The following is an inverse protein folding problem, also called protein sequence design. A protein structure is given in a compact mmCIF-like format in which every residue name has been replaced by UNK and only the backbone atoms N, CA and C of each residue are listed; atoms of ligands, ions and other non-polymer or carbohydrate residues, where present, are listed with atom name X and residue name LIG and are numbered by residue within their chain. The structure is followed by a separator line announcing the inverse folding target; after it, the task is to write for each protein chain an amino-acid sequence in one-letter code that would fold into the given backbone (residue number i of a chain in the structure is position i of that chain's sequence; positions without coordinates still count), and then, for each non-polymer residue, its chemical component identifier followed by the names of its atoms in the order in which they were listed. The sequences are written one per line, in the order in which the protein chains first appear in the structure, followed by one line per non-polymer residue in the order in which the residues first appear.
data_IF_987883496643
#
_entry.id   IF_987883496643
#
_cell.length_a   1.000
_cell.length_b   1.000
_cell.length_c   1.000
_cell.angle_alpha   90.00
_cell.angle_beta   90.00
_cell.angle_gamma   90.00
#
_symmetry.space_group_name_H-M   'P 1'
#
loop_
_entity.id
_entity.type
_entity.pdbx_description
1 polymer ?
#
# COMPACT_ATOMS: atom_id res chain seq x y z
N UNK A 1 -3.30 -25.14 -6.85
CA UNK A 1 -2.81 -25.35 -5.85
C UNK A 1 -3.19 -24.16 -4.95
N UNK A 2 -4.07 -24.38 -3.62
CA UNK A 2 -4.80 -22.95 -2.75
C UNK A 2 -3.30 -22.50 -2.32
N UNK A 3 -3.66 -21.18 -2.86
CA UNK A 3 -2.26 -20.10 -2.89
C UNK A 3 -1.59 -20.05 -1.03
N UNK A 4 -0.14 -20.46 -0.93
CA UNK A 4 0.65 -20.82 0.51
C UNK A 4 0.94 -19.55 0.88
N UNK A 5 0.38 -17.99 0.46
CA UNK A 5 0.90 -16.52 0.89
C UNK A 5 0.12 -16.57 2.07
N UNK A 6 -1.03 -16.88 2.41
CA UNK A 6 -1.54 -16.83 3.77
C UNK A 6 -0.82 -17.08 4.92
N UNK A 7 -0.29 -18.72 5.05
CA UNK A 7 0.78 -19.41 5.35
C UNK A 7 1.96 -18.87 5.56
N UNK A 8 3.02 -18.71 4.64
CA UNK A 8 4.15 -17.80 4.47
C UNK A 8 3.62 -16.22 5.22
N UNK A 9 3.14 -15.59 5.16
CA UNK A 9 2.79 -14.37 5.57
C UNK A 9 2.45 -14.87 7.22
N UNK A 10 1.73 -15.71 7.57
CA UNK A 10 0.81 -16.01 8.75
C UNK A 10 2.59 -16.43 9.78
N UNK A 11 3.43 -17.32 8.87
CA UNK A 11 4.83 -17.61 9.50
C UNK A 11 5.40 -16.22 10.21
N UNK A 12 6.11 -15.79 8.83
CA UNK A 12 7.06 -14.27 8.87
C UNK A 12 6.47 -12.91 10.10
N UNK A 13 5.26 -12.99 10.20
CA UNK A 13 4.46 -12.38 11.21
C UNK A 13 4.58 -13.22 12.34
N UNK A 14 4.19 -14.35 12.67
CA UNK A 14 4.92 -15.47 13.99
C UNK A 14 6.35 -15.15 14.29
N UNK A 15 7.30 -15.21 13.23
CA UNK A 15 8.69 -14.91 13.30
C UNK A 15 8.98 -13.31 14.24
N UNK A 16 8.65 -12.61 13.25
CA UNK A 16 8.72 -11.06 13.90
C UNK A 16 7.83 -11.09 15.31
N UNK A 17 6.83 -11.93 15.78
CA UNK A 17 6.52 -11.80 17.34
C UNK A 17 7.43 -12.46 18.08
N UNK A 18 7.96 -13.40 17.47
CA UNK A 18 9.03 -13.99 18.45
C UNK A 18 9.86 -13.22 18.79
N UNK A 19 10.39 -12.38 17.76
CA UNK A 19 11.81 -11.47 17.68
C UNK A 19 11.52 -10.21 19.32
N UNK A 20 10.28 -10.29 19.27
CA UNK A 20 10.53 -9.06 20.35
C UNK A 20 9.94 -10.11 21.83
N UNK A 21 10.25 -11.48 21.56
CA UNK A 21 10.31 -12.33 22.83
C UNK A 21 11.53 -12.98 23.29
N UNK A 22 11.80 -13.49 24.49
CA UNK A 22 12.98 -14.13 25.22
C UNK A 22 13.28 -15.66 24.89
N UNK A 23 14.32 -16.20 24.56
CA UNK A 23 14.49 -17.48 24.36
C UNK A 23 14.24 -18.30 26.21
N UNK A 24 13.33 -19.24 26.08
CA UNK A 24 12.92 -19.64 27.33
C UNK A 24 11.38 -19.32 27.67
N UNK A 25 10.71 -18.16 26.77
CA UNK A 25 9.54 -17.62 26.97
C UNK A 25 8.71 -18.41 26.27
N UNK A 26 7.30 -18.58 26.71
CA UNK A 26 5.80 -18.98 26.09
C UNK A 26 5.18 -18.11 24.89
N UNK A 27 5.38 -18.75 23.48
CA UNK A 27 4.80 -18.09 22.51
C UNK A 27 3.78 -17.74 22.26
N UNK A 28 2.65 -18.14 23.72
CA UNK A 28 1.56 -18.14 23.54
C UNK A 28 0.57 -19.11 23.15
N UNK A 29 -1.09 -19.16 23.34
CA UNK A 29 -2.34 -19.91 22.95
C UNK A 29 -2.39 -19.91 21.79
N UNK A 30 -2.79 -20.92 21.13
CA UNK A 30 -3.29 -21.11 19.55
C UNK A 30 -4.71 -19.82 19.66
N UNK A 31 -5.48 -19.72 20.43
CA UNK A 31 -6.39 -18.59 19.64
C UNK A 31 -5.94 -17.37 20.09
N UNK A 32 -4.86 -17.07 20.70
CA UNK A 32 -4.54 -15.72 20.98
C UNK A 32 -4.11 -15.44 19.61
N UNK A 33 -2.88 -16.21 19.24
CA UNK A 33 -2.42 -15.97 18.06
C UNK A 33 -2.95 -16.00 16.76
N UNK A 34 -3.88 -16.87 16.36
CA UNK A 34 -4.88 -16.68 15.76
C UNK A 34 -5.98 -15.61 15.12
N UNK A 35 -5.91 -14.48 16.55
CA UNK A 35 -6.45 -13.43 16.64
C UNK A 35 -5.65 -12.56 16.38
N UNK A 36 -4.09 -12.69 16.57
CA UNK A 36 -2.90 -11.41 16.65
C UNK A 36 -2.37 -11.80 15.33
N UNK A 37 -2.67 -12.58 14.14
CA UNK A 37 -2.71 -12.75 12.99
C UNK A 37 -2.88 -12.65 12.21
N UNK A 38 -4.16 -13.01 12.45
CA UNK A 38 -6.08 -12.61 12.26
C UNK A 38 -6.31 -13.86 10.77
N UNK A 39 -5.39 -14.97 11.00
CA UNK A 39 -5.85 -16.07 10.39
C UNK A 39 -6.20 -17.74 10.97
N UNK A 40 -6.84 -18.04 10.50
CA UNK A 40 -7.28 -19.33 10.89
C UNK A 40 -6.76 -20.09 11.93
N UNK A 41 -7.27 -20.87 13.03
CA UNK A 41 -6.62 -21.84 14.05
C UNK A 41 -5.85 -22.68 13.39
N UNK A 42 -5.96 -23.77 12.44
CA UNK A 42 -5.52 -24.51 11.40
C UNK A 42 -4.17 -23.94 10.50
N UNK A 43 -4.47 -22.37 10.11
CA UNK A 43 -3.15 -21.93 9.65
C UNK A 43 -2.18 -21.64 10.85
N UNK A 44 -2.22 -21.36 11.89
CA UNK A 44 -1.65 -21.43 13.14
C UNK A 44 -1.11 -22.16 13.57
N UNK A 45 -2.00 -23.85 13.61
CA UNK A 45 -1.16 -25.03 13.97
C UNK A 45 -0.15 -25.76 12.72
N UNK A 46 -0.51 -25.21 11.60
CA UNK A 46 0.45 -25.39 10.95
C UNK A 46 1.88 -24.63 10.87
N UNK A 47 1.55 -23.18 10.96
CA UNK A 47 2.75 -22.26 11.58
C UNK A 47 3.67 -23.03 12.54
N UNK A 48 3.02 -23.43 13.59
CA UNK A 48 3.81 -23.78 14.99
C UNK A 48 4.37 -25.20 14.63
N UNK A 49 3.61 -26.11 13.73
CA UNK A 49 4.19 -27.40 13.34
C UNK A 49 5.24 -27.39 12.43
N UNK A 50 5.81 -26.23 11.60
CA UNK A 50 6.90 -25.92 10.89
C UNK A 50 8.05 -24.95 11.93
N UNK A 51 7.80 -24.57 12.91
CA UNK A 51 8.36 -23.48 14.08
C UNK A 51 9.23 -24.85 14.80
N UNK A 52 8.66 -25.62 15.28
CA UNK A 52 8.66 -26.88 15.78
C UNK A 52 10.24 -28.11 14.79
N UNK A 53 9.72 -27.71 13.52
CA UNK A 53 10.52 -28.89 13.03
C UNK A 53 11.72 -27.91 12.38
N UNK A 54 11.89 -26.25 12.45
CA UNK A 54 12.68 -25.78 12.13
C UNK A 54 13.66 -25.54 13.66
N UNK A 55 13.05 -25.77 14.82
CA UNK A 55 13.26 -25.63 16.26
C UNK A 55 13.61 -24.76 16.58
N UNK A 56 12.86 -23.36 16.48
CA UNK A 56 12.36 -22.40 16.84
C UNK A 56 11.97 -22.70 18.09
N UNK A 57 10.34 -23.09 17.83
CA UNK A 57 10.47 -23.68 19.41
C UNK A 57 10.30 -25.35 19.72
N UNK A 58 10.28 -25.40 20.79
CA UNK A 58 9.56 -26.59 21.32
C UNK A 58 8.46 -26.87 22.08
N UNK A 59 7.56 -28.24 21.74
CA UNK A 59 6.06 -28.19 22.97
C UNK A 59 6.76 -29.18 23.26
N UNK A 60 6.37 -29.04 24.79
CA UNK A 60 6.52 -30.04 26.21
C UNK A 60 4.80 -30.85 26.46
N UNK A 61 3.88 -30.24 25.22
CA UNK A 61 2.48 -31.14 25.50
C UNK A 61 1.77 -29.67 26.79
N UNK A 62 2.72 -28.97 27.08
CA UNK A 62 1.62 -28.13 27.84
C UNK A 62 2.08 -26.47 27.58
N UNK A 63 3.11 -26.55 27.30
CA UNK A 63 3.95 -24.68 26.69
C UNK A 63 4.36 -25.37 25.47
N UNK A 64 4.20 -24.22 24.65
CA UNK A 64 4.88 -23.75 23.87
C UNK A 64 6.43 -22.84 24.05
N UNK A 65 7.50 -23.22 24.10
CA UNK A 65 8.71 -22.06 24.51
C UNK A 65 9.54 -21.71 23.26
N UNK A 66 10.15 -20.89 22.99
CA UNK A 66 11.08 -20.67 22.43
C UNK A 66 12.54 -21.36 22.49
N UNK A 67 12.83 -21.63 21.63
CA UNK A 67 14.58 -22.33 21.69
C UNK A 67 15.41 -21.85 21.31
N UNK A 68 15.50 -21.00 20.20
CA UNK A 68 16.09 -20.09 19.57
C UNK A 68 15.44 -18.63 18.97
N UNK A 69 16.03 -17.61 18.82
CA UNK A 69 15.70 -16.42 18.22
C UNK A 69 15.33 -16.80 16.61
N UNK A 70 14.78 -16.41 15.72
CA UNK A 70 14.77 -16.20 14.04
C UNK A 70 15.88 -15.74 13.67
N UNK A 71 16.93 -16.23 12.58
CA UNK A 71 17.58 -15.38 11.54
C UNK A 71 17.00 -15.00 10.12
N UNK A 72 17.77 -14.27 9.88
CA UNK A 72 17.23 -13.63 8.26
C UNK A 72 16.96 -14.51 7.57
N UNK A 73 17.32 -16.39 7.13
CA UNK A 73 17.21 -16.83 6.74
C UNK A 73 15.94 -18.17 6.97
N UNK A 74 15.22 -17.41 8.13
CA UNK A 74 14.20 -18.48 8.60
C UNK A 74 12.60 -17.84 8.25
N UNK A 75 12.85 -16.52 7.60
CA UNK A 75 11.82 -16.06 6.81
C UNK A 75 11.92 -16.29 5.89
N UNK A 76 10.51 -16.60 5.13
CA UNK A 76 10.50 -16.38 3.81
C UNK A 76 10.36 -15.17 3.04
N UNK A 77 10.63 -15.20 1.62
CA UNK A 77 11.13 -14.01 0.86
C UNK A 77 9.88 -13.13 1.02
N UNK A 78 9.83 -11.49 0.39
CA UNK A 78 8.57 -10.36 0.76
C UNK A 78 7.84 -11.22 -0.07
N UNK A 79 8.58 -11.46 -1.64
CA UNK A 79 7.95 -11.61 -3.07
C UNK A 79 7.14 -13.34 -2.83
N UNK A 80 7.08 -14.17 -1.38
CA UNK A 80 6.55 -15.41 -1.58
C UNK A 80 5.48 -14.72 -0.20
N UNK A 81 5.56 -13.84 0.48
CA UNK A 81 4.54 -13.33 1.46
C UNK A 81 3.41 -12.64 1.22
N UNK A 82 3.49 -11.91 -0.09
CA UNK A 82 2.56 -10.88 -0.48
C UNK A 82 1.55 -11.73 -1.00
N UNK A 83 0.31 -11.52 -0.40
CA UNK A 83 -1.01 -12.01 -1.10
C UNK A 83 -1.07 -12.21 -2.57
N UNK A 84 -1.79 -12.68 -3.16
CA UNK A 84 -2.18 -13.31 -4.63
C UNK A 84 -2.80 -12.00 -5.25
N UNK A 85 -3.63 -10.87 -4.32
CA UNK A 85 -4.66 -10.11 -4.42
C UNK A 85 -3.61 -8.96 -4.67
N UNK A 86 -2.42 -8.58 -3.96
CA UNK A 86 -1.43 -7.35 -4.02
C UNK A 86 -0.52 -7.50 -4.74
N UNK A 87 -0.44 -8.84 -5.39
CA UNK A 87 0.49 -9.21 -6.59
C UNK A 87 -0.36 -8.67 -7.89
N UNK A 88 -2.06 -9.23 -7.72
CA UNK A 88 -1.96 -8.78 -9.37
C UNK A 88 -2.36 -7.21 -9.18
N UNK A 89 -2.77 -6.66 -8.23
CA UNK A 89 -2.85 -5.23 -7.93
C UNK A 89 -1.47 -4.69 -8.24
N UNK A 90 -0.37 -4.68 -7.68
CA UNK A 90 0.48 -3.64 -7.99
C UNK A 90 1.14 -4.19 -9.94
N UNK A 91 0.64 -5.44 -10.48
CA UNK A 91 0.95 -5.78 -11.75
C UNK A 91 -0.28 -5.04 -12.56
N UNK A 92 -0.89 -5.27 -12.06
CA UNK A 92 -2.22 -4.54 -12.94
C UNK A 92 -2.38 -2.65 -13.08
N UNK A 93 -1.74 -2.39 -12.02
CA UNK A 93 -1.54 -0.75 -11.73
C UNK A 93 -0.52 -0.50 -12.96
N UNK A 94 0.79 -1.13 -12.95
CA UNK A 94 2.04 -1.49 -13.79
C UNK A 94 1.59 -1.64 -14.95
N UNK A 95 0.77 -2.50 -15.39
CA UNK A 95 0.08 -2.89 -16.56
C UNK A 95 -0.77 -1.56 -17.18
N UNK A 96 -1.79 -0.47 -16.09
CA UNK A 96 -2.29 0.38 -17.00
C UNK A 96 -1.49 1.55 -17.36
N UNK A 97 -0.47 2.00 -16.49
CA UNK A 97 0.66 2.54 -17.03
C UNK A 97 1.12 2.55 -18.44
N UNK A 98 1.41 1.07 -18.57
CA UNK A 98 2.60 0.90 -20.11
C UNK A 98 2.04 0.68 -20.70
N UNK A 99 0.47 -0.16 -20.85
CA UNK A 99 0.41 0.28 -22.27
C UNK A 99 -1.01 1.33 -22.29
N UNK A 100 -0.70 2.37 -21.44
CA UNK A 100 -1.96 3.76 -21.76
C UNK A 100 -3.30 4.09 -22.13
N UNK A 101 -3.52 2.57 -21.12
CA UNK A 101 -5.20 2.28 -21.45
C UNK A 101 -5.90 3.35 -21.51
N UNK A 102 -6.72 3.80 -22.61
CA UNK A 102 -7.23 4.60 -22.13
C UNK A 102 -9.45 4.18 -21.92
N UNK A 103 -9.74 5.24 -21.09
CA UNK A 103 -11.58 4.96 -20.78
C UNK A 103 -12.32 4.37 -22.05
N UNK A 104 -13.02 3.84 -21.09
CA UNK A 104 -13.62 2.83 -22.68
C UNK A 104 -13.15 1.36 -22.98
N UNK A 105 -12.05 1.57 -22.83
CA UNK A 105 -11.23 0.31 -23.57
C UNK A 105 -11.25 -0.98 -22.47
N UNK A 106 -11.24 -2.31 -23.08
CA UNK A 106 -11.83 -3.66 -22.72
C UNK A 106 -10.63 -4.00 -22.17
N UNK A 107 -10.77 -4.58 -20.28
CA UNK A 107 -9.76 -5.32 -19.47
C UNK A 107 -10.10 -6.81 -19.48
N UNK A 108 -9.39 -7.58 -20.63
CA UNK A 108 -9.33 -8.94 -20.59
C UNK A 108 -8.65 -9.47 -19.54
N UNK A 109 -9.56 -10.47 -18.45
CA UNK A 109 -9.01 -11.17 -17.62
C UNK A 109 -7.97 -12.58 -17.80
N UNK A 110 -8.39 -12.62 -19.15
CA UNK A 110 -7.74 -14.51 -19.42
C UNK A 110 -6.41 -13.93 -20.29
N UNK A 111 -6.41 -12.36 -20.50
CA UNK A 111 -4.92 -11.81 -21.28
C UNK A 111 -4.16 -11.54 -20.01
N UNK A 112 -4.57 -10.73 -18.88
CA UNK A 112 -4.53 -10.26 -17.35
C UNK A 112 -3.76 -11.37 -16.97
N UNK A 113 -4.47 -12.97 -16.87
CA UNK A 113 -4.21 -14.05 -16.35
C UNK A 113 -2.76 -14.81 -16.90
N UNK A 114 -2.55 -14.76 -18.07
CA UNK A 114 -1.21 -15.10 -18.86
C UNK A 114 -0.20 -13.99 -18.93
N UNK A 115 0.10 -12.75 -18.50
CA UNK A 115 0.66 -11.52 -18.64
C UNK A 115 1.25 -11.71 -17.12
N UNK A 116 0.08 -12.10 -15.73
CA UNK A 116 0.60 -11.52 -14.51
C UNK A 116 0.94 -13.31 -14.05
N UNK A 117 0.85 -14.18 -14.55
CA UNK A 117 0.76 -16.24 -14.38
C UNK A 117 0.34 -15.86 -12.96
N UNK A 118 -1.17 -15.76 -12.93
CA UNK A 118 -1.86 -16.49 -12.05
C UNK A 118 -3.25 -16.85 -12.88
N UNK A 119 -3.91 -17.31 -11.88
CA UNK A 119 -5.29 -18.02 -12.23
C UNK A 119 -6.54 -16.60 -12.86
N UNK A 120 -7.59 -17.71 -14.02
CA UNK A 120 -7.94 -16.43 -14.86
C UNK A 120 -9.17 -15.73 -13.43
N UNK A 121 -9.34 -16.96 -12.85
CA UNK A 121 -10.80 -16.70 -11.11
C UNK A 121 -9.89 -15.77 -10.51
N UNK A 122 -8.75 -15.92 -9.76
CA UNK A 122 -7.94 -14.94 -9.41
C UNK A 122 -8.05 -13.64 -10.20
N UNK A 123 -7.89 -13.30 -11.26
CA UNK A 123 -8.16 -11.87 -12.12
C UNK A 123 -9.23 -11.50 -11.78
N UNK A 124 -10.52 -12.48 -12.26
CA UNK A 124 -12.23 -11.92 -11.77
C UNK A 124 -12.31 -11.77 -10.81
N UNK A 125 -11.88 -11.87 -10.00
CA UNK A 125 -12.77 -11.81 -8.35
C UNK A 125 -11.52 -10.63 -8.26
N UNK A 126 -9.93 -10.11 -8.51
CA UNK A 126 -9.42 -8.91 -8.17
C UNK A 126 -10.32 -7.78 -9.16
N UNK A 127 -11.04 -7.99 -10.19
CA UNK A 127 -11.20 -7.03 -11.12
C UNK A 127 -12.46 -7.03 -10.52
N UNK A 128 -13.37 -7.80 -10.21
CA UNK A 128 -14.78 -7.46 -8.82
C UNK A 128 -14.41 -6.86 -7.80
N UNK A 129 -13.34 -7.20 -7.13
CA UNK A 129 -13.33 -6.07 -6.15
C UNK A 129 -13.02 -4.69 -6.28
N UNK A 130 -11.60 -4.68 -7.23
CA UNK A 130 -11.41 -3.80 -7.44
C UNK A 130 -12.41 -2.65 -8.10
N UNK A 131 -13.43 -2.99 -8.92
CA UNK A 131 -14.69 -2.36 -9.50
C UNK A 131 -15.70 -1.68 -8.49
N UNK A 132 -15.43 -1.94 -7.05
CA UNK A 132 -16.05 -0.80 -5.87
C UNK A 132 -15.29 0.39 -5.85
N UNK A 133 -13.98 0.41 -6.38
CA UNK A 133 -12.95 1.61 -6.49
C UNK A 133 -13.64 2.61 -7.90
N UNK A 134 -14.43 1.97 -8.59
CA UNK A 134 -14.36 2.84 -10.15
C UNK A 134 -13.88 3.32 -11.33
N UNK A 135 -12.71 2.60 -11.00
CA UNK A 135 -11.89 2.34 -12.39
C UNK A 135 -12.21 1.43 -12.99
N UNK A 136 -12.56 0.51 -13.04
CA UNK A 136 -13.06 -0.39 -13.61
C UNK A 136 -14.72 -0.77 -13.56
N UNK A 137 -15.27 -0.92 -15.02
CA UNK A 137 -17.21 -1.08 -14.45
C UNK A 137 -17.13 -2.84 -15.44
N UNK A 138 -18.17 -3.68 -14.66
CA UNK A 138 -18.10 -4.87 -15.77
C UNK A 138 -19.96 -4.29 -16.41
N UNK A 139 -19.38 -4.55 -17.56
CA UNK A 139 -20.69 -4.60 -17.76
C UNK A 139 -21.87 -5.57 -17.89
N UNK A 140 -22.82 -5.32 -18.54
CA UNK A 140 -24.00 -6.51 -18.32
C UNK A 140 -23.49 -7.88 -19.32
N UNK A 141 -22.83 -7.69 -20.15
CA UNK A 141 -22.00 -8.61 -21.21
C UNK A 141 -21.26 -9.91 -20.64
N UNK A 142 -20.76 -9.12 -19.32
CA UNK A 142 -19.41 -9.21 -18.29
C UNK A 142 -18.55 -9.39 -18.76
N UNK A 143 -18.09 -8.20 -19.73
CA UNK A 143 -16.43 -7.43 -19.91
C UNK A 143 -16.37 -6.51 -19.13
N UNK A 144 -15.10 -6.59 -18.31
CA UNK A 144 -14.69 -5.05 -17.67
C UNK A 144 -13.90 -4.30 -18.64
N UNK A 145 -14.55 -3.32 -18.42
CA UNK A 145 -14.16 -1.90 -19.13
C UNK A 145 -13.15 -1.14 -18.31
N UNK A 146 -12.22 -0.18 -18.61
CA UNK A 146 -11.39 0.60 -18.39
C UNK A 146 -12.51 2.02 -17.94
N UNK A 147 -12.78 2.68 -16.85
CA UNK A 147 -13.53 3.55 -17.11
C UNK A 147 -12.24 4.86 -16.78
N UNK A 148 -11.54 4.80 -16.96
CA UNK A 148 -10.46 5.70 -16.39
C UNK A 148 -10.57 6.25 -15.23
N UNK A 149 -9.28 7.40 -14.93
CA UNK A 149 -8.35 8.10 -13.95
C UNK A 149 -8.92 9.65 -14.52
N UNK A 150 -9.92 9.99 -14.34
CA UNK A 150 -10.04 11.70 -15.16
C UNK A 150 -9.80 12.57 -13.77
N UNK A 151 -10.42 14.01 -14.10
CA UNK A 151 -9.97 14.72 -13.03
C UNK A 151 -10.77 14.69 -12.25
N UNK A 152 -12.13 14.28 -12.16
CA UNK A 152 -13.34 14.09 -11.31
C UNK A 152 -12.94 13.30 -10.43
N UNK A 153 -13.15 12.28 -10.83
CA UNK A 153 -12.23 10.91 -10.02
C UNK A 153 -10.91 11.07 -9.07
N UNK A 154 -9.91 12.12 -9.75
CA UNK A 154 -8.72 12.28 -8.71
C UNK A 154 -8.93 13.44 -7.91
N UNK A 155 -10.67 13.88 -7.94
CA UNK A 155 -11.19 15.08 -7.12
C UNK A 155 -11.32 14.76 -6.17
N UNK A 156 -12.76 13.81 -6.47
CA UNK A 156 -13.27 12.74 -5.05
C UNK A 156 -12.37 12.28 -4.60
N UNK A 157 -11.02 11.55 -5.10
CA UNK A 157 -10.16 10.63 -4.19
C UNK A 157 -9.55 11.61 -3.15
N UNK A 158 -9.41 12.80 -3.42
CA UNK A 158 -8.51 13.76 -2.45
C UNK A 158 -9.45 14.32 -1.66
N UNK A 159 -10.51 14.19 -1.87
CA UNK A 159 -11.41 14.40 -0.70
C UNK A 159 -11.82 13.82 0.07
N UNK A 160 -11.89 12.48 -0.30
CA UNK A 160 -12.11 11.06 0.81
C UNK A 160 -10.40 10.96 1.77
N UNK A 161 -9.83 11.28 0.74
CA UNK A 161 -8.47 11.30 1.52
C UNK A 161 -8.12 12.21 2.46
N UNK A 162 -8.44 13.16 2.29
CA UNK A 162 -8.42 14.73 3.30
C UNK A 162 -8.95 14.00 4.83
N UNK A 163 -10.49 14.10 4.37
CA UNK A 163 -11.20 13.58 5.47
C UNK A 163 -10.60 12.10 6.17
N UNK A 164 -9.95 11.29 5.91
CA UNK A 164 -9.62 10.19 6.75
C UNK A 164 -8.46 10.15 6.86
N UNK A 165 -7.33 11.17 6.44
CA UNK A 165 -6.44 11.45 7.42
C UNK A 165 -6.53 12.62 8.24
N UNK A 166 -6.83 13.54 8.31
CA UNK A 166 -7.46 14.33 9.05
C UNK A 166 -7.77 13.72 10.81
N UNK A 167 -8.73 12.75 10.60
CA UNK A 167 -9.24 11.70 10.93
C UNK A 167 -8.67 11.22 12.24
N UNK A 168 -7.35 10.17 11.31
CA UNK A 168 -6.81 9.75 11.67
C UNK A 168 -5.58 10.04 12.59
N UNK A 169 -5.15 11.74 12.68
CA UNK A 169 -3.95 12.61 12.37
C UNK A 169 -4.67 12.74 14.24
N UNK A 170 -6.24 13.38 13.82
CA UNK A 170 -6.68 13.17 15.72
C UNK A 170 -6.52 12.24 16.63
N UNK A 171 -7.11 11.21 16.10
CA UNK A 171 -6.33 10.29 16.87
C UNK A 171 -5.28 9.87 16.93
N UNK A 172 -4.15 9.98 16.13
CA UNK A 172 -2.90 9.64 16.68
C UNK A 172 -2.19 9.94 17.98
N UNK A 173 -2.44 11.42 17.80
CA UNK A 173 -2.14 12.46 19.73
C UNK A 173 -2.83 11.62 20.53
N UNK A 174 -3.46 11.14 20.44
CA UNK A 174 -4.49 10.41 22.02
C UNK A 174 -3.77 8.98 21.97
N UNK A 175 -2.21 8.24 21.51
CA UNK A 175 -1.56 7.33 21.87
C UNK A 175 -0.64 7.63 23.15
N UNK A 176 -0.58 6.75 24.18
CA UNK A 176 0.50 7.14 25.08
C UNK A 176 2.10 7.26 24.78
N UNK A 177 2.94 7.85 25.21
CA UNK A 177 4.01 8.33 25.47
C UNK A 177 5.15 7.15 25.15
N UNK A 178 4.63 6.01 25.77
CA UNK A 178 5.47 4.95 25.39
C UNK A 178 4.72 3.64 24.68
N UNK A 179 4.16 3.90 23.49
CA UNK A 179 3.51 3.26 22.56
C UNK A 179 4.36 3.17 21.33
N UNK A 180 4.30 1.81 21.02
CA UNK A 180 5.45 1.40 19.55
C UNK A 180 4.96 2.51 18.58
N UNK A 181 3.84 2.93 18.64
CA UNK A 181 3.63 4.01 17.50
C UNK A 181 4.90 5.31 17.09
N UNK A 182 5.14 5.93 17.97
CA UNK A 182 6.43 6.90 18.28
C UNK A 182 7.99 6.68 18.05
N UNK A 183 8.14 5.03 18.11
CA UNK A 183 8.96 4.14 17.80
C UNK A 183 9.22 4.65 15.92
N UNK A 184 8.16 3.96 15.74
CA UNK A 184 7.57 4.01 13.95
C UNK A 184 7.80 5.12 13.26
N UNK A 185 7.46 6.52 14.33
CA UNK A 185 7.37 7.67 13.67
C UNK A 185 8.89 8.36 13.14
N UNK A 186 9.41 7.94 14.57
CA UNK A 186 10.78 8.34 14.85
C UNK A 186 11.77 7.26 13.61
N UNK A 187 11.46 6.45 13.33
CA UNK A 187 11.91 5.87 12.24
C UNK A 187 11.69 5.97 10.71
N UNK A 188 10.67 6.90 10.79
CA UNK A 188 10.16 7.55 9.33
C UNK A 188 10.28 8.77 9.37
N UNK A 189 10.67 9.57 10.56
CA UNK A 189 11.32 11.01 10.39
C UNK A 189 12.56 10.60 9.92
N UNK A 190 13.46 9.71 10.80
CA UNK A 190 14.95 9.43 9.92
C UNK A 190 14.94 8.99 8.76
N UNK A 191 14.27 8.36 8.36
CA UNK A 191 13.78 7.64 6.70
C UNK A 191 14.20 9.09 5.54
N UNK A 192 13.35 10.19 6.13
CA UNK A 192 12.89 11.43 5.49
C UNK A 192 13.52 12.56 5.32
N UNK A 193 14.74 12.39 6.74
CA UNK A 193 16.25 13.05 7.15
C UNK A 193 17.43 12.36 6.27
N UNK A 194 17.29 10.91 5.95
CA UNK A 194 18.25 10.13 5.07
C UNK A 194 18.07 10.54 3.34
N UNK A 195 16.97 10.44 3.03
CA UNK A 195 16.71 10.93 1.73
C UNK A 195 17.29 12.36 1.41
N UNK A 196 16.97 13.22 2.42
CA UNK A 196 17.46 14.55 2.15
C UNK A 196 18.84 14.79 2.33
N UNK A 197 19.51 14.06 2.50
CA UNK A 197 21.49 13.92 3.14
C UNK A 197 21.95 13.82 1.16
N UNK A 198 21.28 13.16 0.60
CA UNK A 198 21.44 12.52 -1.08
C UNK A 198 20.55 11.97 -1.60
N UNK A 199 19.46 13.34 -1.79
CA UNK A 199 18.21 13.43 -2.24
C UNK A 199 18.65 12.93 -3.95
N UNK A 200 19.62 13.51 -4.51
CA UNK A 200 20.01 12.99 -5.79
C UNK A 200 19.87 11.37 -6.10
N UNK A 201 20.30 11.04 -5.29
CA UNK A 201 20.78 9.43 -4.96
C UNK A 201 19.80 8.59 -4.93
N UNK A 202 18.92 9.09 -3.85
CA UNK A 202 17.94 8.53 -2.82
C UNK A 202 16.74 8.48 -3.24
N UNK A 203 16.17 9.56 -4.34
CA UNK A 203 15.25 9.80 -4.43
C UNK A 203 13.70 8.62 -5.26
N UNK A 204 14.34 7.82 -5.23
CA UNK A 204 14.03 6.57 -5.94
C UNK A 204 12.72 5.89 -4.46
N UNK A 205 13.72 6.13 -3.58
CA UNK A 205 12.87 5.32 -2.32
C UNK A 205 12.00 6.13 -1.90
N UNK A 206 11.71 7.95 -2.26
CA UNK A 206 10.79 8.21 -1.57
C UNK A 206 9.22 7.62 -1.40
N UNK A 207 8.89 7.15 -2.38
CA UNK A 207 7.44 6.63 -2.71
C UNK A 207 7.32 5.70 -1.56
N UNK A 208 8.29 5.02 -0.95
CA UNK A 208 8.39 3.61 0.27
C UNK A 208 8.25 4.35 1.32
N UNK A 209 8.86 6.09 1.41
CA UNK A 209 8.80 6.32 3.36
C UNK A 209 7.52 6.98 3.02
N UNK A 210 7.24 8.03 1.77
CA UNK A 210 5.60 8.57 2.05
C UNK A 210 4.96 7.61 2.11
N UNK A 211 4.96 6.54 1.89
CA UNK A 211 3.76 5.14 1.93
C UNK A 211 3.67 5.10 3.81
N UNK A 212 5.16 4.76 4.20
CA UNK A 212 5.03 4.20 5.72
C UNK A 212 4.15 5.71 6.62
N UNK A 213 4.47 6.55 5.73
CA UNK A 213 3.52 7.86 6.78
C UNK A 213 2.66 7.98 7.04
N UNK A 214 1.97 8.11 5.81
CA UNK A 214 0.79 7.94 5.94
C UNK A 214 -0.29 6.43 6.18
N UNK A 215 0.16 5.27 6.06
CA UNK A 215 -0.36 3.90 6.39
C UNK A 215 0.00 3.93 8.12
N UNK A 216 1.36 4.70 8.40
CA UNK A 216 0.93 4.73 10.45
C UNK A 216 0.12 5.85 10.99
N UNK A 217 -0.22 7.02 10.23
CA UNK A 217 -1.08 8.03 10.70
C UNK A 217 -2.58 6.92 10.64
N UNK A 218 -2.71 6.83 9.22
CA UNK A 218 -3.75 5.59 9.41
C UNK A 218 -4.43 4.81 10.15
N UNK A 219 -3.45 4.21 10.66
CA UNK A 219 -2.98 2.87 11.34
C UNK A 219 -3.88 4.05 12.89
N UNK A 220 -3.57 4.60 13.52
CA UNK A 220 -4.72 5.32 14.26
C UNK A 220 -5.97 5.12 14.40
N UNK A 221 -6.56 5.38 13.11
CA UNK A 221 -7.93 5.35 12.83
C UNK A 221 -8.60 3.44 13.20
N UNK A 222 -8.84 3.28 14.28
CA UNK A 222 -10.02 2.10 14.78
C UNK A 222 -11.16 2.31 13.62
N UNK A 223 -11.28 2.30 12.79
CA UNK A 223 -12.02 2.66 12.00
C UNK A 223 -11.72 1.85 10.40
N UNK A 224 -12.89 0.99 10.58
CA UNK A 224 -12.88 -0.02 9.41
C UNK A 224 -13.30 0.26 7.76
N UNK A 225 -13.78 1.60 7.48
CA UNK A 225 -13.88 2.04 6.45
C UNK A 225 -12.55 2.66 6.18
N UNK A 226 -11.78 3.80 6.88
CA UNK A 226 -10.40 4.12 6.90
C UNK A 226 -9.57 2.64 6.57
N UNK A 227 -9.64 2.45 7.20
CA UNK A 227 -8.42 0.86 7.02
C UNK A 227 -8.62 -0.05 5.46
N UNK A 228 -10.04 0.08 5.01
CA UNK A 228 -10.01 -0.44 3.93
C UNK A 228 -10.15 0.48 2.78
N UNK A 229 -9.95 2.03 3.09
CA UNK A 229 -9.33 2.82 1.90
C UNK A 229 -7.74 2.88 1.55
N UNK A 230 -7.01 2.28 2.40
CA UNK A 230 -5.59 1.64 2.16
C UNK A 230 -5.49 1.05 0.56
N UNK A 231 -6.53 0.01 0.37
CA UNK A 231 -6.32 -0.54 -1.24
C UNK A 231 -6.31 0.77 -2.28
N UNK A 232 -7.31 2.17 -2.08
CA UNK A 232 -7.02 3.02 -2.76
C UNK A 232 -5.78 3.86 -2.77
N UNK A 233 -5.22 3.62 -1.99
CA UNK A 233 -3.66 4.73 -1.33
C UNK A 233 -2.81 3.79 -2.55
N UNK A 234 -3.04 2.04 -2.64
CA UNK A 234 -1.77 2.09 -4.19
C UNK A 234 -2.51 2.63 -5.20
N UNK A 235 -3.42 3.15 -5.01
CA UNK A 235 -3.83 3.35 -6.53
C UNK A 235 -3.47 5.36 -6.46
N UNK A 236 -3.67 5.95 -5.72
CA UNK A 236 -3.01 7.44 -5.38
C UNK A 236 -1.83 7.27 -5.67
N UNK A 237 -0.65 6.77 -4.97
CA UNK A 237 0.75 6.52 -5.29
C UNK A 237 0.95 6.20 -6.16
N UNK A 238 0.36 4.96 -6.87
CA UNK A 238 0.74 4.59 -8.65
C UNK A 238 0.24 6.12 -9.84
N UNK A 239 -0.90 6.85 -9.15
CA UNK A 239 -0.81 7.48 -10.10
C UNK A 239 0.25 8.85 -10.07
N UNK A 240 0.55 9.45 -8.57
CA UNK A 240 0.71 10.45 -8.37
C UNK A 240 2.47 10.41 -8.90
N UNK A 241 2.73 9.35 -8.39
CA UNK A 241 4.54 8.60 -8.41
C UNK A 241 4.79 8.56 -9.85
N UNK A 242 3.80 7.74 -10.61
CA UNK A 242 4.40 6.69 -11.95
C UNK A 242 4.02 7.42 -13.10
N UNK A 243 2.83 7.99 -13.02
CA UNK A 243 2.15 9.27 -14.50
C UNK A 243 3.27 10.44 -14.95
N UNK A 244 3.73 11.18 -14.19
CA UNK A 244 5.02 12.34 -14.19
C UNK A 244 6.32 12.33 -13.94
N UNK A 245 6.97 12.13 -14.66
CA UNK A 245 8.37 11.84 -14.19
C UNK A 245 9.09 12.88 -14.31
N UNK A 246 8.55 14.07 -15.12
CA UNK A 246 9.13 15.16 -15.61
C UNK A 246 9.70 16.28 -14.16
N UNK A 247 8.66 16.53 -13.39
CA UNK A 247 8.93 17.36 -12.09
C UNK A 247 8.73 16.55 -10.84
N UNK A 248 8.31 15.18 -10.84
CA UNK A 248 8.53 13.99 -9.75
C UNK A 248 8.96 14.52 -8.75
N UNK A 249 10.68 14.61 -9.05
CA UNK A 249 12.19 14.58 -8.03
C UNK A 249 12.03 15.69 -6.96
N UNK A 250 11.23 16.82 -8.08
CA UNK A 250 11.34 18.46 -7.54
C UNK A 250 10.06 18.02 -6.17
N UNK A 251 8.96 17.78 -6.85
CA UNK A 251 7.87 17.57 -6.24
C UNK A 251 8.03 16.77 -4.97
N UNK A 252 8.29 15.83 -4.62
CA UNK A 252 8.82 14.91 -4.06
C UNK A 252 9.69 15.48 -3.23
N UNK A 253 10.47 16.42 -3.72
CA UNK A 253 11.57 16.96 -2.28
C UNK A 253 10.74 17.42 -1.98
N UNK A 254 10.18 18.81 -1.97
CA UNK A 254 8.88 19.63 -1.28
C UNK A 254 8.12 18.88 -0.11
N UNK A 255 7.57 17.59 -1.30
CA UNK A 255 6.71 17.00 0.14
C UNK A 255 7.15 16.38 1.64
N UNK A 256 8.70 15.97 0.98
CA UNK A 256 9.56 15.51 2.45
C UNK A 256 10.16 16.41 3.52
N UNK A 257 9.57 17.77 2.81
CA UNK A 257 9.54 18.86 3.90
C UNK A 257 8.15 19.00 4.44
N UNK A 258 7.42 18.86 3.94
CA UNK A 258 5.78 18.86 4.15
C UNK A 258 5.86 17.76 5.53
N UNK A 259 6.05 17.04 5.10
CA UNK A 259 5.83 15.51 6.19
C UNK A 259 6.91 15.78 7.36
N UNK A 260 8.12 16.44 6.97
CA UNK A 260 8.60 16.68 8.12
C UNK A 260 8.40 17.62 9.11
N UNK A 261 7.24 18.87 8.45
CA UNK A 261 6.66 19.35 9.39
C UNK A 261 5.03 18.77 9.73
N UNK A 262 4.83 18.06 9.33
CA UNK A 262 3.77 17.55 9.82
C UNK A 262 4.16 16.70 11.06
N UNK A 263 5.32 15.38 10.65
CA UNK A 263 5.72 14.72 12.23
C UNK A 263 6.10 15.39 13.25
N UNK A 264 6.34 16.63 13.07
CA UNK A 264 6.78 17.74 13.90
C UNK A 264 5.31 17.87 14.83
N UNK A 265 4.08 18.10 13.61
CA UNK A 265 3.35 18.55 14.30
C UNK A 265 2.70 17.33 15.64
N UNK A 266 2.75 16.39 14.88
CA UNK A 266 2.12 15.35 15.83
C UNK A 266 2.84 15.15 16.57
N UNK A 267 4.14 15.35 16.59
CA UNK A 267 4.76 15.57 18.28
C UNK A 267 4.28 16.32 19.32
N UNK A 268 3.98 17.47 19.09
CA UNK A 268 3.42 18.68 19.36
C UNK A 268 2.46 18.32 20.21
N UNK A 269 1.47 17.03 20.06
CA UNK A 269 0.11 17.15 19.60
C UNK A 269 -0.77 17.85 19.93
N UNK A 270 -0.06 19.57 19.46
CA UNK A 270 -1.52 20.28 19.34
C UNK A 270 -2.19 20.12 17.74
N UNK A 271 -3.24 20.03 18.37
CA UNK A 271 -4.52 19.90 17.04
C UNK A 271 -4.25 20.70 16.27
N UNK A 272 -4.43 22.14 16.21
CA UNK A 272 -4.11 23.00 15.36
C UNK A 272 -3.18 23.49 14.28
N UNK A 273 -2.12 23.14 15.12
CA UNK A 273 -0.64 22.90 14.10
C UNK A 273 -0.58 21.16 13.10
N UNK A 274 -1.19 20.06 13.95
CA UNK A 274 -1.77 19.23 13.14
C UNK A 274 -2.69 18.91 11.98
N UNK A 275 -3.77 19.69 12.15
CA UNK A 275 -4.85 19.99 11.42
C UNK A 275 -4.29 21.03 9.83
N UNK A 276 -3.29 22.02 10.54
CA UNK A 276 -2.90 23.11 9.38
C UNK A 276 -1.72 22.60 8.82
N UNK A 277 -1.19 21.74 9.27
CA UNK A 277 0.10 20.82 8.54
C UNK A 277 -0.28 19.83 7.81
N UNK A 278 -1.27 19.15 7.96
CA UNK A 278 -2.35 18.06 6.91
C UNK A 278 -2.82 18.73 6.20
N UNK A 279 -3.47 19.91 6.04
CA UNK A 279 -4.59 20.22 5.34
C UNK A 279 -3.46 20.89 4.50
N UNK A 280 -2.35 21.63 4.64
CA UNK A 280 -1.34 22.14 3.94
C UNK A 280 -0.75 20.99 2.76
N UNK A 281 -0.03 19.89 3.29
CA UNK A 281 0.31 18.97 2.96
C UNK A 281 -0.79 18.14 1.89
N UNK A 282 -1.71 17.81 2.06
CA UNK A 282 -2.78 17.43 1.30
C UNK A 282 -3.03 18.54 0.31
N UNK A 283 -3.60 19.11 0.32
CA UNK A 283 -3.62 20.11 -0.69
C UNK A 283 -2.60 20.31 -1.70
N UNK A 284 -1.03 20.59 -1.34
CA UNK A 284 0.13 20.32 -2.31
C UNK A 284 -0.25 19.35 -2.93
N UNK A 285 -0.19 17.82 -2.10
CA UNK A 285 -0.68 16.42 -3.09
C UNK A 285 -1.54 17.02 -3.74
N UNK A 286 -2.82 17.20 -3.86
CA UNK A 286 -3.94 17.31 -4.87
C UNK A 286 -3.67 18.37 -5.59
N UNK A 287 -2.94 19.58 -5.45
CA UNK A 287 -2.64 20.41 -6.75
C UNK A 287 -1.67 19.66 -7.73
N UNK A 288 -0.76 18.66 -7.47
CA UNK A 288 0.30 18.13 -7.76
C UNK A 288 0.00 16.88 -8.63
N UNK A 289 -1.53 15.93 -8.12
CA UNK A 289 -2.12 15.30 -8.94
C UNK A 289 -3.33 15.29 -10.09
N UNK A 290 -3.69 16.70 -9.75
CA UNK A 290 -4.56 17.34 -10.76
C UNK A 290 -3.77 17.90 -12.01
N UNK A 291 -2.22 18.43 -11.44
CA UNK A 291 -1.30 19.28 -12.79
C UNK A 291 -0.84 17.99 -13.39
N UNK A 292 -0.49 16.35 -12.71
CA UNK A 292 -0.19 15.27 -13.85
C UNK A 292 -1.12 15.10 -14.72
N UNK A 293 -2.17 14.94 -14.38
CA UNK A 293 -3.65 14.75 -14.99
C UNK A 293 -3.83 15.34 -16.49
N UNK A 294 -3.47 17.07 -16.45
CA UNK A 294 -3.93 17.91 -17.02
C UNK A 294 -2.67 17.85 -18.37
N UNK A 295 -1.34 17.58 -17.73
CA UNK A 295 -0.41 17.33 -18.58
C UNK A 295 -0.83 15.84 -19.70
N UNK A 296 -0.81 15.12 -19.58
CA UNK A 296 -1.49 13.67 -19.95
C UNK A 296 -2.72 14.25 -21.15
N UNK A 297 -3.48 14.70 -20.97
CA UNK A 297 -4.80 15.49 -21.81
C UNK A 297 -3.82 15.89 -22.84
N UNK A 298 -2.99 17.09 -22.63
CA UNK A 298 -2.17 18.00 -23.27
C UNK A 298 -1.01 16.56 -24.75
N UNK A 299 -0.70 15.75 -24.26
CA UNK A 299 0.31 15.55 -24.30
C UNK A 299 -1.06 14.08 -25.70
N UNK A 300 -1.57 14.06 -25.10
CA UNK A 300 -2.45 13.17 -26.02
C UNK A 300 -3.49 13.93 -27.27
N UNK A 301 -4.17 14.81 -26.61
CA UNK A 301 -4.61 16.10 -27.87
C UNK A 301 -3.48 16.30 -28.71
N UNK A 302 -2.84 16.13 -28.99
CA UNK A 302 -1.18 16.52 -29.92
C UNK A 302 -1.53 15.32 -30.74
N UNK A 303 -1.79 14.44 -30.70
CA UNK A 303 -1.79 12.81 -31.79
C UNK A 303 -3.68 12.64 -32.07
N UNK A 304 -4.19 13.47 -32.50
CA UNK A 304 -5.04 13.39 -32.96
C UNK A 304 -5.55 14.62 -33.75
N UNK A 305 -4.32 15.20 -34.83
CA UNK A 305 -4.21 15.47 -36.07
C UNK A 305 -4.76 14.25 -37.12
N UNK A 306 -6.00 14.27 -37.34
CA UNK A 306 -6.14 13.67 -38.70
C UNK A 306 -5.40 14.50 -39.91
N UNK A 307 -4.52 13.52 -40.40
CA UNK A 307 -4.36 13.76 -42.14
C UNK A 307 -5.95 13.56 -42.68
N UNK A 308 -6.46 14.19 -43.74
CA UNK A 308 -7.48 13.87 -44.57
C UNK A 308 -6.31 13.14 -45.41
N UNK A 309 -6.54 12.06 -45.76
CA UNK A 309 -5.75 11.18 -46.66
C UNK A 309 -6.93 12.46 -48.47
N UNK A 310 -5.92 12.84 -48.78
CA UNK A 310 -6.24 13.67 -49.96
C UNK A 310 -6.70 12.37 -51.16
N UNK A 311 -7.48 11.67 -51.93
CA UNK A 311 -7.90 11.43 -52.62
C UNK A 311 -7.19 12.10 -54.10
N UNK A 312 -6.23 11.64 -54.90
CA UNK A 312 -6.11 11.20 -56.11
C UNK A 312 -5.34 10.56 -56.41
N UNK A 313 -5.49 9.25 -57.68
CA UNK A 313 -5.67 8.93 -58.73
C UNK A 313 -6.53 7.78 -58.80
#
# INVERSE_FOLDING_TARGET
MRSNDVYKRAFNDCLSHIEQLSVGEEIGAEASLARSLSVSRTTVRSVLETLEERRIIADDGRSRRIVRLPIPNDFFPEAETQSVHALIERRFMDFVLEENILPGQQVNALELSRRFSVSPSAIREYLRDFSECGLIERRPSGSWIFVGFDRDFAQELCDVRQIFELESARRFVNFADDDAVWGQLNAIERAHLWLLEDYDARHVEFPHVDNSLHSLINSASKNRFINRFDNLRCLIFHCHYSWNKVDEKERNFVAIHEHLRYIAALRSRDKRAIEDAAIFHLGTARQTLLASLDRRHSRHGEKVEHTPGLSVC
#
